data_IF_080683627412
#
_entry.id   IF_080683627412
#
_cell.length_a   1.000
_cell.length_b   1.000
_cell.length_c   1.000
_cell.angle_alpha   90.00
_cell.angle_beta   90.00
_cell.angle_gamma   90.00
#
_symmetry.space_group_name_H-M   'P 1'
#
loop_
_entity.id
_entity.type
_entity.pdbx_description
1 polymer ?
#
# COMPACT_ATOMS: atom_id res chain seq x y z
N UNK A 1 -2.36 -3.06 -11.97
CA UNK A 1 -1.44 -1.73 -12.39
C UNK A 1 -1.91 -0.64 -13.08
N UNK A 2 -1.62 0.49 -12.22
CA UNK A 2 -2.36 1.51 -13.33
C UNK A 2 -1.26 2.09 -14.14
N UNK A 3 -1.67 3.65 -14.60
CA UNK A 3 -1.29 4.30 -15.76
C UNK A 3 0.33 4.22 -14.84
N UNK A 4 1.29 5.30 -16.16
CA UNK A 4 2.68 5.67 -15.68
C UNK A 4 2.10 6.99 -15.45
N UNK A 5 2.41 7.14 -14.14
CA UNK A 5 2.30 8.86 -13.85
C UNK A 5 3.88 9.81 -12.99
N UNK A 6 3.38 10.92 -12.99
CA UNK A 6 5.07 11.56 -12.84
C UNK A 6 4.86 12.86 -13.88
N UNK A 7 5.84 14.16 -13.18
CA UNK A 7 5.52 15.24 -13.91
C UNK A 7 6.32 15.33 -15.11
N UNK A 8 7.75 14.77 -15.25
CA UNK A 8 9.07 14.64 -15.89
C UNK A 8 9.04 13.57 -16.58
N UNK A 9 9.91 13.08 -17.10
CA UNK A 9 10.13 12.41 -17.69
C UNK A 9 10.86 10.59 -16.95
N UNK A 10 11.01 10.97 -15.96
CA UNK A 10 10.36 10.05 -14.55
C UNK A 10 9.03 9.84 -14.33
N UNK A 11 8.61 8.38 -14.62
CA UNK A 11 7.48 8.08 -14.31
C UNK A 11 7.20 6.39 -13.50
N UNK A 12 6.46 6.48 -12.69
CA UNK A 12 5.90 5.20 -11.95
C UNK A 12 4.38 4.95 -11.89
N UNK A 13 4.28 3.78 -10.99
CA UNK A 13 2.94 2.97 -11.52
C UNK A 13 2.84 2.49 -9.87
N UNK A 14 1.39 3.11 -9.50
CA UNK A 14 0.74 1.93 -8.29
C UNK A 14 0.13 0.83 -9.00
N UNK A 15 0.84 -0.33 -8.09
CA UNK A 15 0.47 -1.97 -8.23
C UNK A 15 0.32 -2.23 -7.08
N UNK A 16 -1.07 -2.96 -7.56
CA UNK A 16 -1.87 -3.80 -6.38
C UNK A 16 -2.08 -5.24 -6.73
N UNK A 17 -1.78 -6.23 -5.90
CA UNK A 17 -1.19 -7.74 -6.08
C UNK A 17 -2.27 -8.07 -4.69
N UNK A 18 -3.18 -8.99 -4.81
CA UNK A 18 -4.08 -9.40 -4.03
C UNK A 18 -4.59 -10.99 -4.15
N UNK A 19 -5.03 -11.58 -3.43
CA UNK A 19 -5.36 -13.18 -3.30
C UNK A 19 -6.70 -13.02 -3.85
N UNK A 20 -7.27 -13.44 -5.05
CA UNK A 20 -8.48 -13.33 -6.15
C UNK A 20 -9.66 -14.39 -4.81
N UNK A 21 -9.54 -15.00 -3.89
CA UNK A 21 -10.45 -15.72 -3.22
C UNK A 21 -10.65 -14.91 -1.71
N UNK A 22 -9.71 -14.13 -1.31
CA UNK A 22 -10.09 -12.77 -0.56
C UNK A 22 -10.27 -11.67 -1.05
N UNK A 23 -9.80 -10.48 -1.79
CA UNK A 23 -10.37 -10.30 -2.31
C UNK A 23 -10.98 -9.67 -4.16
N UNK A 24 -12.16 -9.01 -4.05
CA UNK A 24 -12.38 -8.55 -5.31
C UNK A 24 -12.75 -7.28 -5.81
N UNK A 25 -11.62 -6.74 -6.77
CA UNK A 25 -11.66 -5.29 -6.81
C UNK A 25 -13.17 -5.19 -7.59
N UNK A 26 -14.05 -4.29 -7.07
CA UNK A 26 -14.98 -3.93 -7.27
C UNK A 26 -15.06 -2.39 -7.87
N UNK A 27 -14.26 -1.65 -7.99
CA UNK A 27 -14.34 -0.22 -8.74
C UNK A 27 -12.54 -0.08 -8.81
N UNK A 28 -12.53 0.95 -9.50
CA UNK A 28 -11.26 1.68 -9.89
C UNK A 28 -11.28 3.22 -10.51
N UNK A 29 -10.80 4.34 -10.07
CA UNK A 29 -10.35 5.68 -10.56
C UNK A 29 -9.09 6.28 -10.54
N UNK A 30 -8.71 6.81 -11.82
CA UNK A 30 -7.47 7.43 -11.27
C UNK A 30 -7.78 9.07 -11.16
N UNK A 31 -7.11 9.57 -9.89
CA UNK A 31 -7.51 11.00 -9.40
C UNK A 31 -7.19 11.98 -10.62
N UNK A 32 -8.24 12.82 -10.45
CA UNK A 32 -8.22 13.77 -12.06
C UNK A 32 -7.90 15.43 -11.33
N UNK A 33 -6.21 15.37 -11.51
CA UNK A 33 -5.40 16.41 -10.88
C UNK A 33 -5.57 17.53 -12.01
N UNK A 34 -6.90 18.21 -11.78
CA UNK A 34 -6.70 19.15 -12.71
C UNK A 34 -5.80 20.68 -11.66
N UNK A 35 -5.28 20.20 -10.48
CA UNK A 35 -4.64 21.75 -9.62
C UNK A 35 -3.20 20.75 -10.16
N UNK A 36 -2.86 20.23 -10.73
CA UNK A 36 -1.43 19.62 -10.50
C UNK A 36 -0.69 20.01 -9.48
N UNK A 37 -1.40 19.10 -8.07
CA UNK A 37 -1.18 19.04 -7.14
C UNK A 37 -0.13 17.51 -6.63
N UNK A 38 -0.31 16.90 -7.25
CA UNK A 38 0.90 15.35 -7.07
C UNK A 38 1.79 15.55 -8.36
N UNK A 39 2.76 15.18 -7.88
CA UNK A 39 3.74 14.15 -8.50
C UNK A 39 3.23 13.56 -9.32
N UNK A 40 2.27 12.13 -8.63
CA UNK A 40 1.83 11.17 -8.93
C UNK A 40 0.22 11.16 -8.60
N UNK A 41 -0.41 11.08 -9.33
CA UNK A 41 -2.14 11.46 -8.92
C UNK A 41 -2.40 9.69 -8.45
N UNK A 42 -3.07 9.79 -7.66
CA UNK A 42 -3.17 8.76 -6.98
C UNK A 42 -4.52 7.83 -8.05
N UNK A 43 -4.12 6.35 -7.85
CA UNK A 43 -4.91 5.73 -8.33
C UNK A 43 -5.63 4.66 -7.25
N UNK A 44 -7.04 4.99 -7.16
CA UNK A 44 -8.13 4.89 -5.71
C UNK A 44 -8.85 3.80 -6.41
N UNK A 45 -9.31 2.34 -5.87
CA UNK A 45 -9.04 1.13 -6.12
C UNK A 45 -10.03 0.68 -4.70
N UNK A 46 -11.22 -0.28 -5.50
CA UNK A 46 -12.27 -0.45 -3.99
C UNK A 46 -12.38 -1.84 -3.91
N UNK A 47 -12.04 -2.43 -2.97
CA UNK A 47 -12.63 -3.68 -2.94
C UNK A 47 -13.02 -4.19 -1.86
N UNK A 48 -14.13 -5.62 -2.37
CA UNK A 48 -14.96 -6.33 -1.52
C UNK A 48 -14.24 -7.24 -0.95
N UNK A 49 -13.81 -7.29 0.36
CA UNK A 49 -13.39 -8.62 1.05
C UNK A 49 -14.33 -9.49 0.83
N UNK A 50 -14.16 -10.80 1.02
CA UNK A 50 -14.80 -12.13 1.42
C UNK A 50 -15.35 -12.05 2.50
N UNK A 51 -15.17 -11.58 3.64
CA UNK A 51 -16.29 -11.10 5.10
C UNK A 51 -17.05 -10.23 4.71
N UNK A 52 -17.38 -9.83 3.85
CA UNK A 52 -18.59 -8.92 3.39
C UNK A 52 -18.50 -7.69 4.06
N UNK A 53 -16.94 -6.94 4.22
CA UNK A 53 -16.67 -5.63 4.64
C UNK A 53 -15.94 -4.88 2.94
N UNK A 54 -16.65 -4.16 2.61
CA UNK A 54 -15.39 -3.25 1.27
C UNK A 54 -15.20 -1.86 1.92
N UNK A 55 -13.96 -1.44 1.44
CA UNK A 55 -12.82 -0.64 1.64
C UNK A 55 -12.38 -0.28 0.50
N UNK A 56 -11.27 1.19 0.47
CA UNK A 56 -11.29 1.73 -0.68
C UNK A 56 -9.61 1.90 -0.22
N UNK A 57 -8.90 1.40 -0.83
CA UNK A 57 -7.21 2.04 -1.21
C UNK A 57 -6.92 3.00 -1.53
N UNK A 58 -6.22 4.00 -1.01
CA UNK A 58 -5.93 5.50 -2.02
C UNK A 58 -4.52 5.46 -1.68
N UNK A 59 -3.74 4.96 -2.66
CA UNK A 59 -2.02 4.86 -2.42
C UNK A 59 -1.66 6.04 -2.84
N UNK A 60 -0.38 6.15 -2.46
CA UNK A 60 0.36 7.90 -2.28
C UNK A 60 1.66 7.69 -2.09
N UNK A 61 2.67 7.63 -3.49
CA UNK A 61 3.88 8.40 -3.18
C UNK A 61 4.30 9.67 -3.25
N UNK A 62 4.87 10.11 -2.21
CA UNK A 62 4.77 11.81 -1.95
C UNK A 62 6.18 12.06 -2.65
N UNK A 63 6.18 13.10 -3.39
CA UNK A 63 7.62 13.59 -3.91
C UNK A 63 8.02 14.38 -2.36
N UNK A 64 9.59 13.71 -2.77
CA UNK A 64 10.29 14.66 -0.73
C UNK A 64 9.58 15.72 -0.74
N UNK A 65 10.60 16.43 -1.63
CA UNK A 65 10.08 17.91 -1.49
C UNK A 65 9.25 18.49 -1.16
N UNK A 66 7.92 18.31 -1.52
CA UNK A 66 6.41 18.67 -1.82
C UNK A 66 5.71 17.76 -0.48
N UNK A 67 6.12 16.83 0.37
CA UNK A 67 5.29 15.92 1.23
C UNK A 67 4.34 16.52 1.87
N UNK A 68 4.59 17.64 2.61
CA UNK A 68 3.33 18.43 3.14
C UNK A 68 2.03 18.77 2.12
N UNK A 69 2.58 19.47 0.97
CA UNK A 69 1.26 19.66 0.20
C UNK A 69 0.49 18.41 -0.50
N UNK A 70 1.04 17.36 -1.06
CA UNK A 70 0.69 16.35 -1.47
C UNK A 70 -0.23 15.86 -0.45
N UNK A 71 0.34 15.92 0.82
CA UNK A 71 -0.46 15.03 1.63
C UNK A 71 -1.77 15.45 2.28
N UNK A 72 -1.56 16.90 2.31
CA UNK A 72 -2.75 17.71 2.13
C UNK A 72 -4.11 17.71 0.92
N UNK A 73 -3.20 17.40 -0.04
CA UNK A 73 -4.33 17.45 -1.20
C UNK A 73 -5.13 15.94 -1.16
N UNK A 74 -4.41 15.23 -0.56
CA UNK A 74 -5.43 13.75 -0.27
C UNK A 74 -6.99 13.67 0.92
N UNK A 75 -7.06 14.92 0.97
CA UNK A 75 -8.26 15.31 1.77
C UNK A 75 -9.35 15.32 0.63
N UNK A 76 -8.67 16.33 -0.46
CA UNK A 76 -9.76 15.98 -1.54
C UNK A 76 -9.79 15.00 -2.33
N UNK A 77 -8.80 14.20 -2.46
CA UNK A 77 -8.80 12.56 -3.23
C UNK A 77 -9.93 11.39 -2.27
N UNK A 78 -9.65 11.84 -0.97
CA UNK A 78 -10.27 10.97 -0.17
C UNK A 78 -12.12 12.02 -0.25
N UNK A 79 -12.62 13.11 -0.12
CA UNK A 79 -13.79 13.20 -0.27
C UNK A 79 -14.65 13.05 -1.66
N UNK A 80 -13.73 12.95 -2.99
CA UNK A 80 -14.02 12.58 -4.16
C UNK A 80 -14.56 10.86 -3.70
N UNK A 81 -13.22 10.34 -3.36
CA UNK A 81 -13.91 8.67 -3.00
C UNK A 81 -14.50 8.47 -2.09
N UNK A 82 -14.95 9.35 -1.09
CA UNK A 82 -16.03 9.00 -0.01
C UNK A 82 -17.37 9.25 -1.12
N UNK A 83 -17.33 10.26 -2.05
CA UNK A 83 -18.94 10.47 -2.78
C UNK A 83 -18.91 9.56 -3.60
N UNK A 84 -18.12 8.50 -4.28
CA UNK A 84 -18.64 7.33 -4.45
C UNK A 84 -18.32 6.10 -4.14
N UNK A 85 -17.86 5.82 -3.48
CA UNK A 85 -17.95 4.62 -2.25
C UNK A 85 -17.75 4.38 -0.99
N UNK A 86 -17.86 5.39 -0.44
CA UNK A 86 -18.21 5.99 0.82
C UNK A 86 -16.95 6.26 1.80
N UNK A 87 -16.81 6.28 2.97
CA UNK A 87 -15.84 6.37 3.96
C UNK A 87 -14.82 5.99 4.17
N UNK A 88 -15.04 4.27 3.96
CA UNK A 88 -14.27 3.22 4.66
C UNK A 88 -13.03 3.25 3.94
N UNK A 89 -11.95 3.70 4.01
CA UNK A 89 -10.84 3.81 3.37
C UNK A 89 -9.50 3.39 4.35
N UNK A 90 -8.51 3.02 3.46
CA UNK A 90 -7.13 2.83 3.83
C UNK A 90 -5.66 3.93 2.76
N UNK A 91 -5.68 5.14 3.52
CA UNK A 91 -4.58 6.05 2.81
C UNK A 91 -3.21 5.41 3.20
N UNK A 92 -2.30 4.84 2.17
CA UNK A 92 -1.08 3.97 2.04
C UNK A 92 -0.18 4.18 1.72
N UNK A 93 1.22 4.22 1.59
CA UNK A 93 2.39 4.18 1.01
C UNK A 93 3.69 4.98 1.88
N UNK A 94 4.96 5.49 0.59
CA UNK A 94 5.60 6.31 0.76
C UNK A 94 5.14 7.98 1.17
N UNK A 95 4.42 8.39 2.19
CA UNK A 95 3.98 9.85 2.11
C UNK A 95 5.41 10.88 2.37
N UNK A 96 6.56 10.08 2.42
CA UNK A 96 8.17 10.94 2.93
C UNK A 96 7.47 12.03 4.07
N UNK A 97 6.66 11.35 5.02
CA UNK A 97 5.90 12.10 6.38
C UNK A 97 6.89 11.74 7.62
N UNK A 98 8.76 12.04 7.36
CA UNK A 98 9.19 12.44 8.66
C UNK A 98 10.72 13.01 8.07
N UNK A 99 11.66 13.27 8.77
CA UNK A 99 12.66 13.50 9.04
C UNK A 99 12.76 14.75 8.30
N UNK A 100 13.74 14.66 6.80
CA UNK A 100 13.65 16.30 6.51
C UNK A 100 12.60 16.89 5.69
N UNK A 101 11.59 16.29 5.18
CA UNK A 101 11.06 15.82 4.33
C UNK A 101 9.69 16.91 5.38
N UNK A 102 9.22 16.26 6.31
CA UNK A 102 8.08 16.79 7.39
C UNK A 102 9.01 16.99 8.52
N UNK A 103 9.43 18.23 8.94
CA UNK A 103 10.66 18.09 9.87
C UNK A 103 9.34 18.40 11.20
N UNK A 104 9.80 18.71 12.29
CA UNK A 104 8.87 18.31 13.50
C UNK A 104 7.83 19.93 13.69
N UNK A 105 8.43 20.95 13.18
CA UNK A 105 7.62 21.95 12.99
C UNK A 105 6.65 22.53 11.92
N UNK A 106 7.14 21.49 10.90
CA UNK A 106 6.23 20.99 9.43
C UNK A 106 4.84 20.67 9.75
N UNK A 107 5.30 19.71 11.05
CA UNK A 107 3.79 19.02 11.13
C UNK A 107 2.54 19.95 11.65
N UNK A 108 2.68 21.20 12.08
CA UNK A 108 1.41 22.23 12.13
C UNK A 108 0.81 22.63 10.81
N UNK A 109 1.61 22.51 9.74
CA UNK A 109 0.78 22.21 8.47
C UNK A 109 0.62 21.25 7.48
N UNK A 110 0.58 20.33 8.18
CA UNK A 110 -0.16 18.91 7.86
C UNK A 110 -1.66 18.92 8.26
N UNK A 111 -2.53 19.66 7.25
CA UNK A 111 -3.84 19.43 7.69
C UNK A 111 -4.50 17.72 7.63
N UNK A 112 -3.74 16.88 6.69
CA UNK A 112 -4.50 15.87 6.91
C UNK A 112 -3.87 14.92 8.53
N UNK A 113 -3.16 15.65 8.99
CA UNK A 113 -3.08 14.83 10.03
C UNK A 113 -3.81 15.39 11.35
N UNK A 114 -4.14 16.73 11.23
CA UNK A 114 -4.97 17.82 12.11
C UNK A 114 -6.54 17.19 12.15
N UNK A 115 -6.94 16.40 11.06
CA UNK A 115 -8.73 16.17 10.15
C UNK A 115 -8.72 14.55 11.38
N UNK A 116 -9.93 15.14 12.45
CA UNK A 116 -10.02 13.75 13.17
C UNK A 116 -10.17 12.51 12.47
N UNK A 117 -11.00 12.24 11.15
CA UNK A 117 -11.44 11.68 10.36
C UNK A 117 -10.47 10.37 9.81
N UNK A 118 -9.20 10.77 10.28
CA UNK A 118 -7.90 10.07 9.57
C UNK A 118 -7.23 9.80 10.79
N UNK A 119 -7.18 8.71 10.98
CA UNK A 119 -6.50 7.30 11.66
C UNK A 119 -5.10 7.21 11.29
N UNK A 120 -3.93 7.91 11.97
CA UNK A 120 -2.94 7.51 11.43
C UNK A 120 -1.67 5.65 12.09
N UNK A 121 -1.99 5.14 11.80
CA UNK A 121 -1.46 3.87 12.43
C UNK A 121 -0.15 3.46 12.65
N UNK A 122 0.54 4.23 11.34
CA UNK A 122 2.20 3.91 11.58
C UNK A 122 2.79 4.91 12.86
N UNK A 123 3.09 4.89 13.70
CA UNK A 123 3.54 6.15 14.53
C UNK A 123 4.98 6.92 13.82
N UNK A 124 5.00 8.29 14.69
CA UNK A 124 5.89 9.12 14.22
C UNK A 124 7.65 8.70 14.65
N UNK A 125 7.33 7.77 15.35
CA UNK A 125 9.26 7.08 15.80
C UNK A 125 9.30 5.63 15.55
N UNK A 126 8.31 4.74 14.16
CA UNK A 126 8.21 3.80 13.95
C UNK A 126 9.19 4.00 12.51
N UNK A 127 10.76 3.42 12.73
CA UNK A 127 11.70 3.28 10.78
C UNK A 127 10.84 2.32 10.35
N UNK A 128 10.53 3.15 9.22
CA UNK A 128 10.22 2.38 7.84
C UNK A 128 11.20 2.28 6.65
N UNK A 129 12.86 2.83 6.90
CA UNK A 129 13.41 2.64 6.17
C UNK A 129 14.68 1.19 6.23
N UNK A 130 15.12 0.46 5.37
CA UNK A 130 16.31 -0.13 5.55
C UNK A 130 17.08 0.68 5.42
N UNK A 131 17.58 1.66 4.58
CA UNK A 131 18.56 2.64 4.33
C UNK A 131 19.21 2.94 6.14
N UNK A 132 20.59 3.47 6.38
CA UNK A 132 20.69 4.13 7.90
C UNK A 132 20.53 5.20 7.94
N UNK A 133 19.16 5.66 7.87
CA UNK A 133 17.91 6.43 8.19
C UNK A 133 17.03 6.08 9.13
N UNK A 134 16.30 7.05 10.18
CA UNK A 134 15.58 6.12 11.06
C UNK A 134 14.27 6.99 11.16
N UNK A 135 13.56 6.64 9.79
CA UNK A 135 12.28 7.91 9.43
C UNK A 135 10.91 7.34 9.19
N UNK A 136 9.87 7.40 9.72
CA UNK A 136 8.28 7.46 9.75
C UNK A 136 8.05 7.21 7.93
N UNK A 137 8.49 7.58 6.78
CA UNK A 137 7.86 7.61 5.73
C UNK A 137 6.95 7.13 5.08
N UNK A 138 6.53 5.68 5.52
CA UNK A 138 5.71 4.91 4.97
C UNK A 138 4.41 5.34 5.91
N UNK A 139 3.48 4.97 5.62
CA UNK A 139 2.44 5.64 6.36
C UNK A 139 1.10 4.70 5.94
N UNK A 140 0.43 4.46 7.37
CA UNK A 140 -0.83 4.02 7.13
C UNK A 140 -2.24 4.48 7.83
N UNK A 141 -3.31 5.18 7.57
CA UNK A 141 -4.34 5.95 7.84
C UNK A 141 -5.88 5.82 7.35
N UNK A 142 -6.51 5.25 8.15
CA UNK A 142 -7.81 4.34 7.89
C UNK A 142 -9.08 5.45 8.28
N UNK A 143 -10.09 5.28 7.66
CA UNK A 143 -10.98 6.05 7.73
C UNK A 143 -12.13 5.41 8.49
N UNK A 144 -13.22 6.32 8.62
CA UNK A 144 -14.66 5.35 8.70
C UNK A 144 -14.89 4.63 9.78
N UNK A 145 -16.07 3.27 9.38
CA UNK A 145 -16.15 2.39 10.60
C UNK A 145 -15.00 1.32 10.49
N UNK A 146 -14.15 1.31 9.14
CA UNK A 146 -13.47 0.40 9.02
C UNK A 146 -12.25 0.03 9.68
N UNK A 147 -11.81 1.70 10.93
CA UNK A 147 -10.94 2.02 11.94
C UNK A 147 -11.43 0.29 12.92
N UNK A 148 -12.86 0.03 13.19
CA UNK A 148 -13.06 -0.10 14.59
C UNK A 148 -12.64 -2.15 14.08
N UNK A 149 -12.39 -2.19 12.50
CA UNK A 149 -11.89 -3.99 12.35
C UNK A 149 -10.22 -3.53 12.25
N UNK A 150 -9.71 -2.94 12.12
CA UNK A 150 -8.58 -2.92 12.32
C UNK A 150 -7.91 -3.69 13.73
N UNK A 151 -7.11 -4.74 13.73
CA UNK A 151 -6.65 -5.12 14.40
C UNK A 151 -4.95 -4.90 15.33
N UNK A 152 -4.41 -4.75 14.40
CA UNK A 152 -2.73 -3.71 14.41
C UNK A 152 -2.44 -3.53 13.25
N UNK A 153 -1.74 -2.92 13.18
CA UNK A 153 -0.62 -2.04 11.95
C UNK A 153 1.01 -2.16 12.84
N UNK A 154 1.99 -2.42 11.81
CA UNK A 154 3.36 -2.72 11.85
C UNK A 154 4.29 -2.41 10.82
N UNK A 155 5.54 -2.51 10.97
CA UNK A 155 6.20 -2.60 9.66
C UNK A 155 6.73 -4.01 9.26
N UNK A 156 6.82 -4.36 8.08
CA UNK A 156 7.66 -5.71 8.35
C UNK A 156 8.99 -5.41 7.88
N UNK A 157 9.89 -5.95 8.95
CA UNK A 157 11.17 -6.08 9.00
C UNK A 157 11.52 -7.35 8.25
N UNK A 158 11.42 -7.49 6.90
CA UNK A 158 12.11 -8.25 5.72
C UNK A 158 13.56 -8.50 6.24
N UNK A 159 14.37 -7.86 6.40
CA UNK A 159 15.49 -8.29 6.83
C UNK A 159 16.02 -9.05 7.82
N UNK A 160 15.21 -8.81 8.94
CA UNK A 160 15.17 -9.36 10.49
C UNK A 160 14.33 -10.72 10.07
N UNK A 161 13.66 -11.06 9.14
CA UNK A 161 12.56 -11.85 9.08
C UNK A 161 13.50 -13.13 8.23
N UNK A 162 14.14 -12.20 7.27
CA UNK A 162 14.69 -13.42 6.40
C UNK A 162 16.35 -13.82 6.64
N UNK A 163 16.79 -12.85 8.07
CA UNK A 163 17.87 -12.42 7.93
C UNK A 163 19.06 -11.88 7.32
N UNK A 164 18.83 -11.19 6.43
CA UNK A 164 19.33 -10.72 5.40
C UNK A 164 20.74 -9.99 5.82
N UNK A 165 21.81 -9.59 5.38
CA UNK A 165 22.79 -8.21 5.45
C UNK A 165 22.22 -6.96 5.19
N UNK A 166 22.87 -6.28 5.78
CA UNK A 166 22.63 -4.63 5.15
C UNK A 166 22.44 -4.56 3.21
N UNK A 167 23.61 -5.53 2.78
CA UNK A 167 23.61 -5.21 1.42
C UNK A 167 22.62 -5.95 0.45
N UNK A 168 22.23 -7.22 1.19
CA UNK A 168 20.94 -8.20 0.56
C UNK A 168 19.77 -7.44 0.88
N UNK A 169 19.46 -7.02 2.06
CA UNK A 169 17.73 -6.05 2.17
C UNK A 169 17.95 -4.74 1.24
N UNK A 170 18.76 -3.90 0.98
CA UNK A 170 19.34 -2.62 0.05
C UNK A 170 18.90 -3.23 -1.05
N UNK A 171 19.22 -4.12 -1.90
CA UNK A 171 19.09 -4.59 -2.64
C UNK A 171 17.34 -5.27 -3.31
N UNK A 172 16.71 -5.40 -1.97
CA UNK A 172 15.36 -6.09 -2.27
C UNK A 172 14.54 -4.71 -2.27
N UNK A 173 14.93 -3.34 -1.35
CA UNK A 173 14.83 -2.36 -1.45
C UNK A 173 14.99 -1.44 0.19
N UNK A 174 15.17 -0.35 -0.09
CA UNK A 174 15.52 1.12 0.70
C UNK A 174 14.02 0.82 1.86
N UNK A 175 13.02 0.49 1.65
CA UNK A 175 11.79 0.72 2.91
C UNK A 175 11.62 -0.05 2.91
N UNK A 176 10.94 -0.30 4.01
CA UNK A 176 9.98 -1.69 4.73
C UNK A 176 8.89 -1.66 4.50
N UNK A 177 8.01 -2.31 4.12
CA UNK A 177 6.58 -2.77 3.87
C UNK A 177 5.93 -2.15 5.51
N UNK A 178 5.02 -1.46 5.15
CA UNK A 178 4.01 -1.00 6.06
C UNK A 178 2.85 -1.93 6.00
N UNK A 179 2.09 -2.64 7.05
CA UNK A 179 0.95 -3.90 7.49
C UNK A 179 -0.14 -3.47 8.01
N UNK A 180 -1.15 -3.51 7.62
CA UNK A 180 -2.12 -3.97 8.72
C UNK A 180 -2.78 -5.23 8.79
N UNK A 181 -3.40 -5.42 9.89
CA UNK A 181 -4.41 -6.66 9.92
C UNK A 181 -6.02 -6.09 10.04
N UNK A 182 -6.93 -6.57 9.17
CA UNK A 182 -8.51 -6.52 9.25
C UNK A 182 -9.15 -7.47 9.85
N UNK A 183 -9.81 -7.28 10.71
CA UNK A 183 -10.79 -8.38 11.18
C UNK A 183 -12.36 -8.53 10.95
N UNK A 184 -13.05 -9.50 10.33
CA UNK A 184 -14.20 -9.87 10.58
C UNK A 184 -14.66 -10.33 11.83
N UNK A 185 -16.42 -9.64 12.41
CA UNK A 185 -16.63 -10.25 13.20
C UNK A 185 -17.24 -11.88 12.24
N UNK A 186 -17.09 -13.31 13.41
CA UNK A 186 -17.37 -13.86 13.43
C UNK A 186 -18.49 -14.35 12.53
N UNK A 187 -18.56 -14.94 11.45
CA UNK A 187 -19.71 -15.22 10.92
C UNK A 187 -20.93 -15.93 11.35
N UNK A 188 -21.76 -15.37 11.93
CA UNK A 188 -22.69 -16.43 12.45
C UNK A 188 -23.73 -16.70 11.53
N UNK A 189 -22.98 -17.69 11.51
CA UNK A 189 -24.13 -18.73 10.06
C UNK A 189 -25.21 -19.19 10.88
N UNK A 190 -26.26 -18.86 10.63
CA UNK A 190 -27.69 -18.95 11.26
C UNK A 190 -28.35 -19.96 10.15
N UNK A 191 -27.56 -21.81 10.47
CA UNK A 191 -28.05 -22.66 9.82
C UNK A 191 -29.53 -22.48 9.92
N UNK A 192 -30.47 -21.92 9.31
CA UNK A 192 -31.56 -22.08 8.89
C UNK A 192 -31.85 -23.96 8.69
N UNK A 193 -32.25 -24.41 9.88
CA UNK A 193 -32.50 -25.85 10.41
C UNK A 193 -33.88 -25.12 9.53
N UNK A 194 -34.23 -26.27 8.05
CA UNK A 194 -35.42 -26.69 7.43
C UNK A 194 -36.60 -27.29 8.31
N UNK A 195 -37.53 -26.42 8.51
CA UNK A 195 -38.66 -27.14 9.77
C UNK A 195 -39.62 -28.37 8.53
N UNK A 196 -39.83 -29.44 8.80
CA UNK A 196 -40.55 -30.34 8.28
C UNK A 196 -42.09 -29.76 8.38
N UNK A 197 -42.66 -29.49 8.32
CA UNK A 197 -44.33 -29.07 7.90
C UNK A 197 -45.27 -29.85 8.19
N UNK A 198 -46.28 -30.39 8.84
CA UNK A 198 -47.61 -30.99 9.48
C UNK A 198 -47.54 -31.41 11.01
N UNK A 199 -48.46 -31.16 11.99
CA UNK A 199 -49.78 -31.17 11.37
C UNK A 199 -50.22 -30.81 13.58
N UNK A 200 -51.35 -29.78 13.24
CA UNK A 200 -52.26 -29.80 14.91
C UNK A 200 -51.88 -30.99 16.15
N UNK A 201 -51.41 -29.79 17.47
CA UNK A 201 -52.91 -29.51 18.20
C UNK A 201 -52.24 -28.51 19.66
N UNK A 202 -53.48 -28.05 20.03
CA UNK A 202 -53.24 -27.25 20.96
C UNK A 202 -52.16 -27.17 22.69
N UNK A 203 -51.63 -25.78 22.69
CA UNK A 203 -51.73 -24.61 23.51
C UNK A 203 -50.57 -25.45 24.64
N UNK A 204 -50.29 -24.28 25.22
CA UNK A 204 -48.55 -23.83 25.32
C UNK A 204 -47.76 -24.10 27.08
N UNK A 205 -46.70 -24.46 26.54
CA UNK A 205 -45.81 -24.11 27.93
C UNK A 205 -44.41 -23.92 27.01
N UNK A 206 -43.87 -22.99 28.07
CA UNK A 206 -42.65 -21.69 28.27
C UNK A 206 -41.28 -22.69 28.23
N UNK A 207 -40.53 -22.63 27.76
CA UNK A 207 -39.13 -23.29 28.38
C UNK A 207 -37.72 -22.24 27.06
N UNK A 208 -37.35 -21.33 26.97
CA UNK A 208 -36.39 -20.97 26.43
C UNK A 208 -34.75 -21.10 27.14
N UNK A 209 -34.35 -22.44 26.23
CA UNK A 209 -33.36 -23.03 26.47
C UNK A 209 -32.00 -22.06 25.00
N UNK A 210 -31.05 -20.93 25.44
CA UNK A 210 -30.32 -20.82 24.61
C UNK A 210 -28.89 -21.42 24.40
N UNK A 211 -28.76 -22.19 24.08
CA UNK A 211 -27.26 -22.89 23.32
C UNK A 211 -26.10 -21.72 23.16
N UNK A 212 -25.39 -21.63 24.06
CA UNK A 212 -24.26 -20.66 23.77
C UNK A 212 -23.38 -21.65 23.07
N UNK A 213 -23.36 -21.61 21.31
CA UNK A 213 -21.91 -22.35 21.14
C UNK A 213 -20.69 -21.28 20.46
N UNK A 214 -19.58 -21.55 21.75
CA UNK A 214 -18.48 -20.85 21.81
C UNK A 214 -17.72 -21.61 20.77
N UNK A 215 -17.77 -20.29 19.82
CA UNK A 215 -16.89 -20.59 18.33
C UNK A 215 -15.51 -19.65 18.71
N UNK A 216 -14.50 -20.13 18.57
CA UNK A 216 -13.47 -19.08 18.73
C UNK A 216 -13.29 -18.30 18.12
N UNK A 217 -12.88 -17.38 17.75
CA UNK A 217 -12.76 -16.43 16.49
C UNK A 217 -11.64 -17.26 15.59
N UNK A 218 -11.40 -17.53 14.77
CA UNK A 218 -10.28 -17.86 13.61
C UNK A 218 -9.69 -16.76 13.16
N UNK A 219 -8.81 -16.21 12.92
CA UNK A 219 -8.22 -15.29 12.62
C UNK A 219 -7.22 -15.31 11.81
N UNK A 220 -7.99 -15.44 10.64
CA UNK A 220 -7.46 -15.41 8.94
C UNK A 220 -5.94 -14.12 8.48
N UNK A 221 -5.24 -14.25 7.64
CA UNK A 221 -4.54 -12.87 7.62
C UNK A 221 -4.76 -13.03 5.67
N UNK A 222 -4.88 -11.50 5.97
CA UNK A 222 -4.91 -10.58 5.14
C UNK A 222 -4.02 -9.70 4.17
N UNK A 223 -2.73 -9.96 3.90
CA UNK A 223 -1.77 -8.62 3.83
C UNK A 223 -2.15 -7.96 2.36
N UNK A 224 -2.28 -6.87 2.66
CA UNK A 224 -2.27 -5.93 2.05
C UNK A 224 -0.99 -5.03 1.84
N UNK A 225 -0.06 -5.39 0.90
CA UNK A 225 0.98 -4.61 0.54
C UNK A 225 1.22 -3.74 -0.92
N UNK A 226 1.08 -2.36 -0.94
CA UNK A 226 1.10 -1.40 -1.92
C UNK A 226 2.81 -2.10 -2.18
N UNK A 227 3.17 -1.93 -3.10
CA UNK A 227 4.69 -1.56 -3.62
C UNK A 227 4.96 -0.90 -4.95
N UNK A 228 5.43 0.46 -4.39
CA UNK A 228 6.03 1.43 -5.70
C UNK A 228 7.68 0.87 -6.04
N UNK A 229 7.93 0.57 -7.38
CA UNK A 229 8.68 -0.18 -7.93
C UNK A 229 9.44 1.36 -8.89
N UNK A 230 10.33 1.70 -8.62
CA UNK A 230 11.48 2.85 -9.51
C UNK A 230 12.14 2.01 -10.29
N UNK A 231 11.71 1.25 -12.06
CA UNK A 231 12.58 1.01 -12.47
C UNK A 231 13.38 2.23 -13.07
N UNK A 232 14.72 1.97 -13.17
CA UNK A 232 15.80 3.06 -13.71
C UNK A 232 15.98 1.83 -14.63
N UNK A 233 15.48 2.47 -15.93
CA UNK A 233 15.79 1.61 -17.60
C UNK A 233 17.51 1.61 -17.49
N UNK A 234 17.90 0.48 -16.95
CA UNK A 234 19.44 0.49 -17.90
C UNK A 234 19.57 -0.45 -18.83
N UNK A 235 20.11 0.11 -20.10
CA UNK A 235 20.24 -0.39 -21.19
C UNK A 235 21.16 -1.68 -21.08
N UNK A 236 20.70 -2.93 -21.11
CA UNK A 236 20.92 -4.15 -21.21
C UNK A 236 21.58 -4.04 -22.61
N UNK A 237 22.74 -3.88 -23.24
CA UNK A 237 22.96 -4.66 -24.46
C UNK A 237 22.96 -6.01 -24.58
N UNK A 238 22.20 -6.74 -25.42
CA UNK A 238 22.49 -8.31 -25.64
C UNK A 238 23.39 -8.16 -26.42
N UNK A 239 24.57 -9.36 -25.34
CA UNK A 239 25.52 -9.38 -26.70
C UNK A 239 25.23 -11.22 -27.30
N UNK A 240 24.93 -11.17 -28.30
CA UNK A 240 24.78 -12.45 -28.85
C UNK A 240 26.52 -13.35 -29.10
N UNK A 241 26.35 -14.27 -28.84
CA UNK A 241 27.37 -15.13 -29.64
C UNK A 241 27.29 -16.00 -30.12
N UNK A 242 27.67 -15.51 -31.25
CA UNK A 242 27.54 -16.12 -32.39
C UNK A 242 29.08 -16.75 -33.14
N UNK A 243 29.38 -17.85 -33.78
CA UNK A 243 30.55 -18.71 -33.95
C UNK A 243 31.47 -18.11 -35.50
N UNK A 244 32.54 -17.98 -35.13
CA UNK A 244 33.47 -18.51 -35.91
C UNK A 244 33.13 -18.47 -37.72
N UNK A 245 34.31 -17.33 -38.38
CA UNK A 245 34.87 -17.44 -39.14
C UNK A 245 36.07 -16.15 -39.40
N UNK A 246 37.33 -16.73 -40.00
CA UNK A 246 38.43 -16.01 -40.54
C UNK A 246 38.41 -14.50 -41.22
N UNK A 247 39.92 -14.05 -40.61
CA UNK A 247 40.17 -13.03 -42.41
C UNK A 247 40.01 -11.60 -41.87
N UNK A 248 41.59 -11.01 -41.83
CA UNK A 248 42.44 -10.17 -41.81
C UNK A 248 41.86 -8.53 -41.19
N UNK A 249 42.95 -8.04 -40.71
CA UNK A 249 43.48 -6.68 -40.16
C UNK A 249 43.47 -5.87 -41.85
N UNK A 250 43.69 -4.29 -41.08
CA UNK A 250 43.31 -3.20 -39.72
C UNK A 250 42.52 -2.11 -40.83
N UNK A 251 42.61 -0.92 -40.08
CA UNK A 251 42.50 0.45 -39.78
C UNK A 251 41.99 1.13 -38.83
N UNK A 252 43.15 2.22 -38.53
CA UNK A 252 43.22 2.85 -36.96
C UNK A 252 41.63 3.68 -37.49
N UNK A 253 41.56 4.42 -36.09
CA UNK A 253 41.13 5.72 -35.72
C UNK A 253 40.80 5.78 -34.10
N UNK A 254 41.85 6.44 -33.59
CA UNK A 254 41.73 6.59 -32.56
C UNK A 254 40.47 7.69 -31.96
N UNK A 255 39.70 8.01 -31.15
CA UNK A 255 39.47 8.65 -29.88
C UNK A 255 39.23 8.74 -28.49
N UNK A 256 40.68 9.77 -27.96
CA UNK A 256 39.90 9.61 -26.64
C UNK A 256 39.02 10.59 -26.03
N UNK A 257 38.22 10.12 -25.01
CA UNK A 257 37.26 11.02 -24.47
C UNK A 257 38.15 10.78 -22.99
N UNK A 258 38.45 11.66 -22.15
CA UNK A 258 38.62 12.09 -20.75
C UNK A 258 38.22 11.50 -19.81
N UNK A 259 38.22 10.73 -18.87
CA UNK A 259 37.42 10.38 -17.33
C UNK A 259 37.33 11.81 -16.55
N UNK A 260 36.02 12.05 -16.72
CA UNK A 260 36.08 13.35 -15.14
C UNK A 260 35.68 12.11 -14.29
N UNK A 261 36.07 12.22 -12.98
CA UNK A 261 36.32 11.54 -12.00
C UNK A 261 34.57 12.58 -11.19
N UNK A 262 33.43 11.28 -10.80
CA UNK A 262 32.91 11.90 -9.82
C UNK A 262 32.52 10.94 -8.86
N UNK A 263 33.28 10.46 -8.23
CA UNK A 263 32.73 9.77 -6.53
C UNK A 263 31.33 9.97 -6.50
N UNK A 264 30.67 9.21 -6.54
CA UNK A 264 29.39 8.96 -5.38
C UNK A 264 29.56 7.63 -4.91
N UNK A 265 30.30 7.33 -3.70
CA UNK A 265 29.79 5.91 -2.91
C UNK A 265 28.37 6.01 -2.53
N UNK A 266 28.11 4.76 -1.75
CA UNK A 266 26.62 4.67 -1.55
C UNK A 266 25.57 5.15 -0.89
#
# INVERSE_FOLDING_TARGET
MGIRVGRTASKEQYGFVYKRDKLSKIGEFQFNDTSDAFEREPLIVRFRWSAGIDFTLIPMHAKPSDAVNEMNALIQVYEESTSIYGNDSIILGDLNADCSYVCQSCWSGVQLRSESAFHWLIADDVDTTVSNSNCAYDRLIVTGDLLSKVCCADVFRFDTHFNLTQDEALAVSDHFPVELKLISDPVITTQATASPQTTSDTSPATSSSYVTSNASPTSLLSYVTSYTTSETSSSYTSSTISSSTYGTSPIDQTQTVTEGNGSWKP
#
